data_IF_314685111956
#
_entry.id   IF_314685111956
#
_cell.length_a   1.000
_cell.length_b   1.000
_cell.length_c   1.000
_cell.angle_alpha   90.00
_cell.angle_beta   90.00
_cell.angle_gamma   90.00
#
_symmetry.space_group_name_H-M   'P 1'
#
loop_
_entity.id
_entity.type
_entity.pdbx_description
1 polymer ?
#
# COMPACT_ATOMS: atom_id res chain seq x y z
N UNK A 1 -14.71 9.56 11.49
CA UNK A 1 -13.83 9.64 11.86
C UNK A 1 -12.79 8.41 11.20
N UNK A 2 -13.18 7.26 10.72
CA UNK A 2 -11.78 5.91 10.39
C UNK A 2 -11.54 6.85 8.86
N UNK A 3 -12.20 6.75 7.95
CA UNK A 3 -11.81 7.73 6.60
C UNK A 3 -10.91 8.92 6.81
N UNK A 4 -11.33 9.77 7.17
CA UNK A 4 -10.17 10.89 7.08
C UNK A 4 -8.92 10.37 8.59
N UNK A 5 -8.73 9.81 8.80
CA UNK A 5 -7.59 8.93 9.59
C UNK A 5 -6.87 8.62 8.57
N UNK A 6 -7.51 7.55 7.42
CA UNK A 6 -7.08 6.92 6.57
C UNK A 6 -6.13 7.62 5.49
N UNK A 7 -7.23 8.35 5.27
CA UNK A 7 -6.64 9.96 4.21
C UNK A 7 -5.58 10.42 4.84
N UNK A 8 -5.27 10.91 5.86
CA UNK A 8 -4.56 11.38 6.60
C UNK A 8 -3.25 10.26 6.88
N UNK A 9 -3.18 9.28 6.92
CA UNK A 9 -1.98 8.09 7.02
C UNK A 9 -1.57 7.84 5.72
N UNK A 10 -2.39 7.87 4.94
CA UNK A 10 -2.07 7.83 3.84
C UNK A 10 -1.19 8.79 2.98
N UNK A 11 -1.79 10.22 3.27
CA UNK A 11 -1.38 11.57 2.98
C UNK A 11 0.10 11.13 3.67
N UNK A 12 0.27 11.37 4.79
CA UNK A 12 1.42 11.11 5.68
C UNK A 12 2.74 9.95 4.80
N UNK A 13 1.68 8.83 5.01
CA UNK A 13 2.99 7.74 3.80
C UNK A 13 3.89 8.19 2.65
N UNK A 14 2.69 8.55 1.67
CA UNK A 14 3.33 8.78 0.43
C UNK A 14 4.19 10.24 0.44
N UNK A 15 3.59 11.39 1.35
CA UNK A 15 4.54 12.36 1.37
C UNK A 15 5.77 11.88 1.61
N UNK A 16 5.99 10.93 2.14
CA UNK A 16 7.35 10.56 2.78
C UNK A 16 8.17 10.03 2.03
N UNK A 17 7.26 8.89 1.30
CA UNK A 17 7.99 7.92 -0.04
C UNK A 17 8.19 8.56 -1.02
N UNK A 18 7.72 9.61 -1.77
CA UNK A 18 7.83 10.43 -2.76
C UNK A 18 9.21 11.12 -2.24
N UNK A 19 9.50 11.40 -1.38
CA UNK A 19 10.94 11.99 -0.83
C UNK A 19 12.20 10.95 -1.13
N UNK A 20 11.92 9.85 -1.61
CA UNK A 20 13.19 8.36 -1.56
C UNK A 20 13.05 8.31 -3.08
N UNK A 21 14.72 7.83 -3.26
CA UNK A 21 14.58 7.62 -5.15
C UNK A 21 14.04 5.95 -5.15
N UNK A 22 13.86 5.14 -6.54
CA UNK A 22 13.51 4.28 -6.78
C UNK A 22 14.29 2.47 -6.13
N UNK A 23 15.79 2.94 -5.90
CA UNK A 23 16.46 2.31 -5.11
C UNK A 23 16.02 2.19 -3.58
N UNK A 24 16.36 3.17 -2.62
CA UNK A 24 15.64 2.83 -1.56
C UNK A 24 14.37 2.54 -1.41
N UNK A 25 12.89 2.87 -2.47
CA UNK A 25 11.74 2.28 -1.86
C UNK A 25 12.26 0.85 -2.00
N UNK A 26 13.01 0.49 -3.13
CA UNK A 26 13.18 -1.18 -3.50
C UNK A 26 14.05 -2.09 -3.09
N UNK A 27 15.11 -1.51 -2.07
CA UNK A 27 16.23 -1.93 -1.19
C UNK A 27 15.16 -2.62 -0.41
N UNK A 28 16.34 -3.80 0.20
CA UNK A 28 16.11 -4.92 1.54
C UNK A 28 16.22 -4.25 2.64
N UNK A 29 15.01 -3.92 3.05
CA UNK A 29 15.27 -3.52 4.86
C UNK A 29 14.84 -4.87 5.69
N UNK A 30 15.08 -5.82 5.56
CA UNK A 30 15.07 -7.16 6.21
C UNK A 30 13.70 -7.01 7.09
N UNK A 31 12.85 -6.58 6.30
CA UNK A 31 11.40 -6.50 6.89
C UNK A 31 10.56 -8.06 6.46
N UNK A 32 9.51 -7.96 7.38
CA UNK A 32 8.54 -9.22 6.87
C UNK A 32 8.40 -9.24 4.82
N UNK A 33 8.07 -7.83 4.29
CA UNK A 33 7.39 -7.84 3.33
C UNK A 33 9.02 -7.59 2.31
N UNK A 34 10.07 -7.20 3.16
CA UNK A 34 11.70 -7.22 2.20
C UNK A 34 11.73 -5.26 2.49
N UNK A 35 10.86 -4.73 1.29
CA UNK A 35 11.24 -2.98 0.77
C UNK A 35 10.05 -2.56 1.23
N UNK A 36 10.49 -1.13 1.45
CA UNK A 36 8.89 -0.27 1.55
C UNK A 36 8.02 -0.51 0.04
N UNK A 37 8.16 -0.61 -1.17
CA UNK A 37 7.52 -0.79 -1.94
C UNK A 37 6.76 -2.06 -1.98
N UNK A 38 7.30 -3.08 -1.24
CA UNK A 38 6.33 -4.12 -0.83
C UNK A 38 5.60 -4.02 0.24
N UNK A 39 5.85 -3.41 1.14
CA UNK A 39 5.38 -3.00 2.51
C UNK A 39 3.71 -1.62 2.09
N UNK A 40 4.21 -0.97 1.58
CA UNK A 40 2.92 -0.44 0.96
C UNK A 40 2.01 -0.51 -0.28
N UNK A 41 2.03 -2.02 -1.17
CA UNK A 41 1.44 -3.16 -1.69
C UNK A 41 0.49 -3.74 -0.42
N UNK A 42 1.37 -3.94 0.16
CA UNK A 42 0.46 -4.86 1.35
C UNK A 42 -0.62 -3.94 1.81
N UNK A 43 -0.20 -2.58 2.50
CA UNK A 43 -1.22 -1.83 2.57
C UNK A 43 -2.30 -1.73 1.82
N UNK A 44 -2.39 -1.63 0.36
CA UNK A 44 -3.12 -1.84 -0.26
C UNK A 44 -3.95 -2.64 -0.66
N UNK A 45 -3.27 -3.45 -0.59
CA UNK A 45 -3.99 -5.01 -0.98
C UNK A 45 -5.23 -5.25 0.53
N UNK A 46 -4.76 -5.18 2.01
CA UNK A 46 -5.12 -4.95 3.07
C UNK A 46 -6.32 -4.07 2.65
N UNK A 47 -6.25 -2.94 2.26
CA UNK A 47 -7.23 -1.82 2.26
C UNK A 47 -8.36 -2.06 1.41
N UNK A 48 -7.97 -2.88 0.09
CA UNK A 48 -9.17 -3.21 -0.89
C UNK A 48 -9.84 -4.71 -0.17
N UNK A 49 -9.13 -5.54 0.55
CA UNK A 49 -9.60 -6.26 0.82
C UNK A 49 -11.05 -6.08 1.87
N UNK A 50 -10.46 -5.50 2.97
CA UNK A 50 -11.09 -4.74 4.31
C UNK A 50 -12.38 -3.73 3.46
N UNK A 51 -12.31 -3.09 2.40
CA UNK A 51 -13.20 -2.05 1.98
C UNK A 51 -14.45 -2.85 1.40
N UNK A 52 -14.09 -3.90 0.69
CA UNK A 52 -15.04 -5.15 -0.30
C UNK A 52 -15.91 -5.76 0.62
N UNK A 53 -15.08 -6.07 1.78
CA UNK A 53 -15.67 -7.12 2.66
C UNK A 53 -16.87 -5.89 3.75
N UNK A 54 -16.64 -4.59 3.75
CA UNK A 54 -17.29 -3.24 4.78
C UNK A 54 -18.56 -3.31 3.70
N UNK A 55 -18.24 -3.23 1.67
CA UNK A 55 -18.99 -2.92 1.59
C UNK A 55 -20.43 -4.12 0.82
N UNK A 56 -19.83 -5.70 1.58
CA UNK A 56 -20.75 -6.67 0.95
C UNK A 56 -20.77 -7.12 -0.12
N UNK A 57 -19.46 -6.90 -0.92
CA UNK A 57 -19.00 -7.45 -2.38
C UNK A 57 -18.04 -8.97 -2.03
N UNK A 58 -18.44 -9.24 -3.67
CA UNK A 58 -17.20 -10.49 -3.48
C UNK A 58 -15.73 -9.99 -3.75
N UNK A 59 -15.44 -10.60 -2.59
CA UNK A 59 -13.88 -10.32 -2.05
C UNK A 59 -12.86 -10.94 -3.01
N UNK A 60 -12.15 -9.88 -3.80
CA UNK A 60 -10.74 -10.19 -4.70
C UNK A 60 -10.30 -11.54 -3.82
N UNK A 61 -9.49 -12.23 -4.58
CA UNK A 61 -8.75 -13.38 -4.19
C UNK A 61 -6.83 -12.74 -4.50
N UNK A 62 -6.77 -11.59 -3.64
CA UNK A 62 -5.74 -11.31 -3.83
C UNK A 62 -4.65 -12.07 -2.62
N UNK A 63 -3.23 -12.25 -2.74
CA UNK A 63 -2.24 -12.95 -1.40
C UNK A 63 -1.77 -11.32 -0.95
N UNK A 64 -2.19 -11.51 0.64
CA UNK A 64 -1.40 -10.33 1.24
C UNK A 64 -0.51 -10.20 1.10
N UNK A 65 0.66 -10.80 0.39
CA UNK A 65 2.05 -9.99 -0.65
C UNK A 65 2.32 -9.94 -2.14
N UNK A 66 0.75 -9.77 -2.85
CA UNK A 66 0.97 -9.43 -3.83
C UNK A 66 1.13 -7.78 -4.54
N UNK A 67 1.92 -7.78 -5.75
CA UNK A 67 1.86 -6.72 -6.21
C UNK A 67 1.83 -5.93 -7.29
N UNK A 68 0.70 -5.22 -6.71
CA UNK A 68 -0.36 -4.43 -7.83
C UNK A 68 0.03 -3.26 -9.13
N UNK A 69 1.09 -2.50 -7.75
CA UNK A 69 2.17 -1.29 -8.58
C UNK A 69 3.66 -1.64 -8.56
N UNK A 70 4.08 -1.54 -9.67
CA UNK A 70 6.18 -1.60 -9.18
C UNK A 70 6.35 0.03 -8.99
N UNK A 71 5.32 0.76 -9.82
CA UNK A 71 5.88 2.20 -9.69
C UNK A 71 4.97 3.18 -8.81
N UNK A 72 5.53 4.14 -8.04
CA UNK A 72 5.13 4.80 -6.79
C UNK A 72 4.02 5.67 -7.19
N UNK A 73 4.50 6.09 -8.52
CA UNK A 73 3.43 6.82 -8.98
C UNK A 73 1.95 6.49 -9.42
N UNK A 74 1.90 5.17 -9.21
CA UNK A 74 0.83 3.95 -9.81
C UNK A 74 -0.12 3.89 -8.92
N UNK A 75 1.03 3.70 -7.39
CA UNK A 75 0.89 3.05 -5.82
C UNK A 75 -0.25 4.43 -5.20
N UNK A 76 0.26 5.49 -6.03
CA UNK A 76 -0.41 6.79 -5.19
C UNK A 76 -1.13 7.25 -5.37
N UNK A 77 -1.81 6.47 -6.74
CA UNK A 77 -2.77 7.31 -7.13
C UNK A 77 -4.17 6.06 -7.47
N UNK A 78 -3.96 4.65 -6.72
CA UNK A 78 -4.84 3.93 -6.72
C UNK A 78 -5.86 3.92 -6.04
#
# INVERSE_FOLDING_TARGET
MLAHYNQWANQKLFCTLIGLTEEQLNQDCKVYFKSLMRTANHVLVGEILWFERIKGVVASTYTLDEILYNQLAQLENA
#
